data_IF_534281677882
#
_entry.id   IF_534281677882
#
_cell.length_a   1.000
_cell.length_b   1.000
_cell.length_c   1.000
_cell.angle_alpha   90.00
_cell.angle_beta   90.00
_cell.angle_gamma   90.00
#
_symmetry.space_group_name_H-M   'P 1'
#
loop_
_entity.id
_entity.type
_entity.pdbx_description
1 polymer ?
#
# COMPACT_ATOMS: atom_id res chain seq x y z
N UNK A 1 -21.41 -5.47 52.43
CA UNK A 1 -22.17 -4.76 52.27
C UNK A 1 -21.93 -4.58 51.05
N UNK A 2 -23.20 -4.24 50.24
CA UNK A 2 -23.15 -4.22 48.48
C UNK A 2 -23.23 -2.57 48.26
N UNK A 3 -22.63 -2.39 47.16
CA UNK A 3 -22.13 -1.08 46.47
C UNK A 3 -21.49 -1.83 45.33
N UNK A 4 -22.25 -1.83 44.20
CA UNK A 4 -22.94 -1.09 43.23
C UNK A 4 -21.84 -0.94 42.24
N UNK A 5 -21.95 -0.86 41.26
CA UNK A 5 -21.38 -1.26 39.54
C UNK A 5 -21.93 0.55 39.34
N UNK A 6 -20.56 1.55 38.95
CA UNK A 6 -21.01 2.95 38.62
C UNK A 6 -20.75 2.54 37.05
N UNK A 7 -22.19 2.94 36.70
CA UNK A 7 -22.17 3.95 35.15
C UNK A 7 -21.00 4.07 34.14
N UNK A 8 -20.73 3.25 33.21
CA UNK A 8 -19.72 3.39 32.43
C UNK A 8 -20.48 4.67 31.22
N UNK A 9 -19.99 6.20 31.05
CA UNK A 9 -20.40 7.26 30.26
C UNK A 9 -20.20 7.30 28.64
N UNK A 10 -21.97 6.72 28.43
CA UNK A 10 -21.94 6.29 27.03
C UNK A 10 -21.50 8.14 26.39
N UNK A 11 -20.22 8.46 26.09
CA UNK A 11 -20.44 9.68 24.92
C UNK A 11 -20.54 9.59 23.95
N UNK A 12 -21.83 9.91 23.33
CA UNK A 12 -22.10 10.11 21.99
C UNK A 12 -21.52 10.19 21.20
N UNK A 13 -21.33 9.89 19.93
CA UNK A 13 -20.99 10.60 18.72
C UNK A 13 -21.09 11.81 18.51
N UNK A 14 -20.65 13.12 18.81
CA UNK A 14 -21.14 14.20 17.97
C UNK A 14 -20.77 14.02 16.36
N UNK A 15 -22.35 14.42 15.74
CA UNK A 15 -21.66 14.16 13.84
C UNK A 15 -21.58 15.83 13.92
N UNK A 16 -20.02 16.10 13.18
CA UNK A 16 -19.55 17.05 12.23
C UNK A 16 -20.28 17.14 11.57
N UNK A 17 -21.57 17.43 10.52
CA UNK A 17 -21.66 17.88 9.50
C UNK A 17 -21.00 18.97 9.11
N UNK A 18 -19.84 18.72 7.99
CA UNK A 18 -19.02 19.56 7.52
C UNK A 18 -19.94 20.18 5.88
N UNK A 19 -20.60 21.33 5.75
CA UNK A 19 -21.07 21.97 4.78
C UNK A 19 -20.12 22.28 4.07
N UNK A 20 -20.27 21.81 2.83
CA UNK A 20 -19.73 21.80 1.32
C UNK A 20 -18.96 23.21 1.37
N UNK A 21 -17.55 23.41 1.16
CA UNK A 21 -17.32 24.53 0.15
C UNK A 21 -16.90 24.71 -1.20
N UNK A 22 -17.79 25.47 -1.54
CA UNK A 22 -17.87 25.48 -3.39
C UNK A 22 -16.15 26.03 -3.24
N UNK A 23 -15.65 25.97 -4.34
CA UNK A 23 -14.30 25.97 -4.19
C UNK A 23 -14.08 27.09 -5.63
N UNK A 24 -14.03 28.78 -5.50
CA UNK A 24 -13.34 30.02 -5.86
C UNK A 24 -12.30 29.59 -6.25
N UNK A 25 -11.41 30.00 -6.86
CA UNK A 25 -10.11 29.58 -7.40
C UNK A 25 -9.49 31.32 -6.89
N UNK A 26 -8.69 31.34 -5.84
CA UNK A 26 -7.11 32.04 -6.27
C UNK A 26 -6.19 32.01 -5.09
N UNK A 27 -5.13 31.82 -5.40
CA UNK A 27 -3.58 31.90 -4.46
C UNK A 27 -3.32 30.02 -4.36
N UNK A 28 -2.50 30.09 -4.64
CA UNK A 28 -1.50 28.73 -4.47
C UNK A 28 -1.33 28.65 -2.85
N UNK A 29 -2.10 29.04 -2.02
CA UNK A 29 -1.84 28.47 -0.54
C UNK A 29 -1.48 27.06 -0.68
N UNK A 30 -0.01 26.74 0.26
CA UNK A 30 0.17 25.64 0.26
C UNK A 30 -0.47 25.15 1.15
N UNK A 31 -0.94 24.27 1.14
CA UNK A 31 -2.55 23.48 1.74
C UNK A 31 -1.60 22.76 2.57
N UNK A 32 -1.42 22.55 3.71
CA UNK A 32 -0.61 21.67 4.69
C UNK A 32 -1.27 19.79 4.70
N UNK A 33 -0.34 19.19 4.09
CA UNK A 33 -1.04 17.92 3.58
C UNK A 33 -1.11 17.11 5.32
N UNK A 34 -3.07 16.71 5.50
CA UNK A 34 -3.47 16.44 6.25
C UNK A 34 -2.67 14.99 7.33
N UNK A 35 -2.08 15.28 8.22
CA UNK A 35 -1.92 14.04 9.09
C UNK A 35 -2.07 12.59 8.72
N UNK A 36 -3.34 12.42 8.90
CA UNK A 36 -4.13 11.23 8.91
C UNK A 36 -5.30 11.71 8.05
N UNK A 37 -5.21 10.69 6.58
CA UNK A 37 -6.69 10.56 5.75
C UNK A 37 -7.24 9.54 6.28
N UNK A 38 -8.32 9.49 6.58
CA UNK A 38 -9.23 8.86 6.39
C UNK A 38 -10.05 8.19 4.68
N UNK A 39 -9.28 6.89 4.24
CA UNK A 39 -9.65 6.63 3.22
C UNK A 39 -10.92 5.98 3.23
N UNK A 40 -12.37 6.28 2.68
CA UNK A 40 -13.33 5.73 2.24
C UNK A 40 -13.23 4.44 1.95
N UNK A 41 -13.56 3.03 2.50
CA UNK A 41 -13.41 1.76 1.71
C UNK A 41 -13.86 1.98 0.24
N UNK A 42 -12.54 1.35 -0.18
CA UNK A 42 -12.60 1.54 -1.93
C UNK A 42 -12.10 1.05 -2.77
N UNK A 43 -10.76 1.19 -2.19
CA UNK A 43 -9.98 1.22 -3.42
C UNK A 43 -9.21 -0.53 -2.85
N UNK A 44 -8.57 -0.93 -3.99
CA UNK A 44 -8.22 -2.53 -4.42
C UNK A 44 -7.09 -2.88 -4.60
N UNK A 45 -6.42 -1.25 -5.56
CA UNK A 45 -5.16 -1.11 -6.13
C UNK A 45 -3.92 0.10 -5.23
N UNK A 46 -3.20 -0.14 -5.11
CA UNK A 46 -1.80 0.64 -4.49
C UNK A 46 -1.01 1.17 -5.75
N UNK A 47 -0.85 1.71 -5.88
CA UNK A 47 0.19 2.58 -7.10
C UNK A 47 0.75 3.23 -6.11
N UNK A 48 2.51 3.10 -6.05
CA UNK A 48 3.36 4.22 -5.35
C UNK A 48 4.33 4.34 -6.50
N UNK A 49 4.79 5.61 -6.13
CA UNK A 49 6.19 5.80 -7.46
C UNK A 49 6.96 7.09 -6.48
N UNK A 50 7.83 7.16 -7.11
CA UNK A 50 9.52 8.37 -6.72
C UNK A 50 10.01 7.40 -5.76
N UNK A 51 10.31 8.78 -4.98
CA UNK A 51 11.29 8.07 -3.61
C UNK A 51 9.96 7.88 -2.67
N UNK A 52 8.88 6.91 -2.59
CA UNK A 52 8.47 6.67 -1.44
C UNK A 52 8.97 5.74 -0.27
N UNK A 53 8.63 5.55 0.92
CA UNK A 53 8.65 4.65 1.97
C UNK A 53 7.50 4.02 2.35
N UNK A 54 6.64 2.78 2.04
CA UNK A 54 5.44 2.52 2.41
C UNK A 54 5.68 1.48 3.16
N UNK A 55 4.65 2.26 4.22
CA UNK A 55 4.47 0.46 5.19
C UNK A 55 3.15 0.22 5.30
N UNK A 56 2.79 -1.08 5.02
CA UNK A 56 1.35 -1.50 5.02
C UNK A 56 0.78 -2.43 6.40
N UNK A 57 -0.16 -1.74 7.32
CA UNK A 57 -0.80 -2.29 7.61
C UNK A 57 -2.02 -2.68 7.41
N UNK A 58 -2.34 -4.08 7.46
CA UNK A 58 -3.84 -4.97 7.58
C UNK A 58 -4.37 -4.62 8.91
N UNK A 59 -5.94 -3.65 8.51
CA UNK A 59 -6.74 -3.27 9.66
C UNK A 59 -8.35 -2.69 9.17
N UNK A 60 -9.26 -3.14 10.16
CA UNK A 60 -11.04 -2.79 9.62
C UNK A 60 -10.68 -1.41 8.82
N UNK A 61 -10.52 -0.56 9.26
CA UNK A 61 -10.29 1.10 9.27
C UNK A 61 -9.34 1.38 8.12
N UNK A 62 -9.74 1.65 6.95
CA UNK A 62 -8.54 2.09 5.91
C UNK A 62 -8.37 3.50 6.29
N UNK A 63 -7.23 3.68 6.27
CA UNK A 63 -6.53 5.28 6.22
C UNK A 63 -5.53 5.04 5.74
N UNK A 64 -4.50 6.62 5.90
CA UNK A 64 -3.03 6.52 5.45
C UNK A 64 -2.95 7.72 6.25
N UNK A 65 -1.22 7.68 6.69
CA UNK A 65 -0.69 8.58 7.84
C UNK A 65 0.56 8.99 7.20
N UNK A 66 0.87 9.89 7.02
CA UNK A 66 2.24 10.77 6.95
C UNK A 66 3.20 10.70 8.29
N UNK A 67 4.33 10.40 7.88
CA UNK A 67 5.18 10.58 9.03
C UNK A 67 5.51 12.43 9.34
N UNK A 68 5.95 12.32 10.93
CA UNK A 68 5.65 14.03 11.24
C UNK A 68 6.90 15.07 10.49
N UNK A 69 7.85 14.25 9.92
CA UNK A 69 9.24 14.94 9.64
C UNK A 69 8.50 14.89 7.82
N UNK A 70 7.93 14.34 7.18
CA UNK A 70 7.74 14.39 6.22
C UNK A 70 5.87 15.00 4.96
N UNK A 71 5.52 15.39 6.45
CA UNK A 71 4.10 16.20 5.85
C UNK A 71 3.98 16.87 4.61
N UNK A 72 3.42 16.37 3.60
CA UNK A 72 3.37 16.77 2.19
C UNK A 72 4.44 16.83 1.05
N UNK A 73 5.62 15.62 1.45
CA UNK A 73 6.24 15.12 0.75
C UNK A 73 6.05 14.13 -0.32
N UNK A 74 4.45 13.80 0.04
CA UNK A 74 3.82 12.65 -1.09
C UNK A 74 3.00 13.65 -1.42
N UNK A 75 2.07 13.10 -2.83
CA UNK A 75 1.05 13.27 -3.08
C UNK A 75 0.41 11.93 -3.13
N UNK A 76 -1.03 12.38 -2.24
CA UNK A 76 -1.93 11.09 -2.42
C UNK A 76 -3.12 11.48 -3.19
N UNK A 77 -3.80 10.35 -3.97
CA UNK A 77 -4.86 10.67 -4.88
C UNK A 77 -5.58 9.25 -4.87
N UNK A 78 -6.89 9.00 -4.23
CA UNK A 78 -8.06 8.30 -4.07
C UNK A 78 -8.56 8.69 -5.36
N UNK A 79 -8.46 8.01 -7.14
CA UNK A 79 -9.49 7.32 -8.00
C UNK A 79 -9.77 6.48 -7.94
N UNK A 80 -11.54 6.28 -7.80
CA UNK A 80 -12.41 5.13 -8.00
C UNK A 80 -11.63 4.02 -7.26
N UNK A 81 -10.89 2.65 -7.30
CA UNK A 81 -10.49 2.00 -6.76
C UNK A 81 -9.19 2.16 -6.77
N UNK A 82 -8.55 2.61 -7.28
CA UNK A 82 -6.69 2.97 -7.51
C UNK A 82 -6.41 4.32 -6.27
N UNK A 83 -5.74 3.66 -5.18
CA UNK A 83 -4.75 4.75 -4.26
C UNK A 83 -3.55 5.26 -5.48
N UNK A 84 -3.44 6.17 -5.29
CA UNK A 84 -1.81 6.80 -5.91
C UNK A 84 -1.37 7.45 -4.72
N UNK A 85 -0.18 7.32 -4.74
CA UNK A 85 0.96 7.83 -3.83
C UNK A 85 2.26 8.51 -4.79
N UNK A 86 2.71 9.08 -5.18
CA UNK A 86 3.78 9.46 -5.58
C UNK A 86 4.31 10.81 -4.96
N UNK A 87 5.65 10.52 -5.04
CA UNK A 87 7.11 11.69 -4.72
C UNK A 87 7.49 12.37 -5.54
N UNK A 88 7.48 13.49 -6.10
CA UNK A 88 8.96 14.05 -7.02
C UNK A 88 9.99 15.05 -6.63
N UNK A 89 10.12 14.86 -5.22
CA UNK A 89 11.22 15.39 -4.24
C UNK A 89 12.34 14.85 -3.90
N UNK A 90 13.84 15.18 -3.74
CA UNK A 90 14.44 14.68 -3.32
C UNK A 90 14.65 14.07 -2.34
N UNK A 91 14.09 14.16 -1.50
CA UNK A 91 13.69 13.38 -0.25
C UNK A 91 12.60 12.10 -0.32
N UNK A 92 13.03 11.14 0.66
CA UNK A 92 12.69 10.02 0.85
C UNK A 92 10.94 10.45 1.67
N UNK A 93 9.84 9.95 0.66
CA UNK A 93 8.57 10.17 1.61
C UNK A 93 8.14 8.97 2.20
N UNK A 94 7.73 9.05 3.72
CA UNK A 94 7.39 8.08 4.85
C UNK A 94 5.88 7.82 4.92
N UNK A 95 5.17 6.88 4.44
CA UNK A 95 3.49 7.10 4.77
C UNK A 95 3.10 5.47 5.63
N UNK A 96 2.16 5.75 6.43
CA UNK A 96 1.64 4.36 6.91
C UNK A 96 0.31 4.26 6.13
N UNK A 97 0.05 2.63 5.66
CA UNK A 97 -1.24 2.91 4.35
C UNK A 97 -1.83 1.87 5.37
N UNK A 98 -3.23 1.94 6.17
CA UNK A 98 -4.05 1.16 6.50
C UNK A 98 -5.14 0.66 5.81
N UNK A 99 -5.14 -0.93 5.58
CA UNK A 99 -5.73 -1.47 4.30
C UNK A 99 -6.30 -3.02 4.96
N UNK A 100 -7.94 -3.01 4.58
CA UNK A 100 -8.77 -4.13 4.88
C UNK A 100 -8.36 -5.56 3.87
N UNK A 101 -9.04 -4.81 2.43
CA UNK A 101 -8.68 -5.66 1.71
C UNK A 101 -8.51 -5.27 0.36
N UNK A 102 -7.28 -5.62 -0.29
CA UNK A 102 -6.73 -5.26 -1.82
C UNK A 102 -6.29 -6.55 -2.12
N UNK A 103 -5.71 -6.27 -3.82
CA UNK A 103 -5.46 -6.97 -4.26
C UNK A 103 -4.32 -6.69 -5.45
N UNK A 104 -4.09 -5.67 -5.50
CA UNK A 104 -2.54 -5.44 -6.04
C UNK A 104 -1.75 -4.18 -5.54
N UNK A 105 -0.51 -4.37 -5.59
CA UNK A 105 0.40 -3.62 -5.33
C UNK A 105 1.34 -3.40 -6.51
N UNK A 106 1.55 -2.00 -6.88
CA UNK A 106 2.15 -1.54 -8.28
C UNK A 106 3.35 -0.77 -7.82
N UNK A 107 4.80 -0.56 -7.87
CA UNK A 107 5.70 0.56 -7.41
C UNK A 107 6.72 0.24 -8.08
N UNK A 108 7.11 1.76 -8.54
CA UNK A 108 8.15 1.77 -9.34
C UNK A 108 8.90 3.28 -9.32
N UNK A 109 9.81 3.28 -9.55
CA UNK A 109 10.77 4.50 -9.56
C UNK A 109 12.24 3.72 -8.26
N UNK A 110 11.89 4.57 -7.11
CA UNK A 110 12.56 3.81 -5.85
C UNK A 110 12.19 3.48 -5.20
N UNK A 111 10.85 3.27 -5.34
CA UNK A 111 9.59 3.35 -3.95
C UNK A 111 10.26 1.67 -3.27
N UNK A 112 10.00 1.70 -1.63
CA UNK A 112 9.87 0.95 -0.92
C UNK A 112 8.85 0.47 -0.32
N UNK A 113 8.50 -0.39 -0.60
CA UNK A 113 6.87 -1.18 0.14
C UNK A 113 7.37 -2.21 1.06
N UNK A 114 7.32 -2.33 2.35
CA UNK A 114 6.83 -3.37 3.41
C UNK A 114 5.66 -3.42 4.05
N UNK A 115 5.13 -4.73 4.32
CA UNK A 115 4.06 -5.03 5.44
C UNK A 115 4.25 -5.18 6.63
N UNK A 116 3.87 -4.93 7.69
CA UNK A 116 4.08 -5.01 9.16
C UNK A 116 3.17 -6.34 9.62
N UNK A 117 3.53 -7.40 10.13
CA UNK A 117 2.57 -8.57 10.40
C UNK A 117 2.39 -9.14 8.74
N UNK A 118 1.46 -10.22 9.34
CA UNK A 118 0.85 -11.07 7.82
C UNK A 118 -0.47 -10.36 6.79
N UNK A 119 -0.20 -10.31 5.76
CA UNK A 119 -1.24 -9.74 4.87
C UNK A 119 -2.19 -10.99 4.39
N UNK A 120 -3.39 -11.13 5.03
CA UNK A 120 -3.95 -12.17 4.92
C UNK A 120 -5.61 -11.99 3.55
N UNK A 121 -5.17 -12.45 2.47
CA UNK A 121 -5.66 -11.97 1.33
C UNK A 121 -6.08 -13.41 0.27
N UNK A 122 -7.29 -13.43 -0.08
CA UNK A 122 -7.52 -14.47 -1.19
C UNK A 122 -6.39 -14.43 -2.48
N UNK A 123 -6.24 -13.05 -3.03
CA UNK A 123 -5.60 -12.64 -3.96
C UNK A 123 -4.41 -11.39 -4.24
N UNK A 124 -2.89 -11.58 -4.21
CA UNK A 124 -2.19 -10.91 -4.41
C UNK A 124 -1.53 -10.22 -5.47
N UNK A 125 -1.41 -9.36 -6.27
CA UNK A 125 -0.77 -8.93 -7.34
C UNK A 125 0.05 -7.76 -7.13
N UNK A 126 1.47 -8.39 -7.01
CA UNK A 126 3.32 -6.73 -7.18
C UNK A 126 3.53 -7.09 -7.99
N UNK A 127 3.09 -5.54 -9.09
CA UNK A 127 4.40 -5.51 -9.61
C UNK A 127 5.23 -5.04 -9.57
N UNK A 128 6.31 -5.12 -9.62
CA UNK A 128 7.66 -3.82 -9.06
C UNK A 128 8.58 -3.26 -10.88
N UNK A 129 8.97 -2.35 -10.60
CA UNK A 129 9.28 -1.85 -11.64
C UNK A 129 11.02 -1.00 -11.46
N UNK A 130 11.79 -0.24 -12.47
CA UNK A 130 12.62 0.45 -12.44
C UNK A 130 13.71 -0.15 -10.98
N UNK A 131 13.78 1.03 -9.72
CA UNK A 131 14.65 -0.11 -8.92
C UNK A 131 13.45 0.13 -7.57
N UNK A 132 12.18 -0.67 -7.52
CA UNK A 132 11.56 -0.41 -6.85
C UNK A 132 11.80 -1.69 -5.98
N UNK A 133 11.39 -1.50 -4.60
CA UNK A 133 11.83 -3.14 -3.64
C UNK A 133 10.51 -3.31 -3.29
N UNK A 134 10.64 -4.36 -2.80
CA UNK A 134 9.52 -5.23 -1.91
C UNK A 134 9.79 -5.92 -0.86
N UNK A 135 9.17 -6.18 0.22
CA UNK A 135 9.53 -7.14 1.55
C UNK A 135 8.19 -7.32 2.12
N UNK A 136 7.25 -8.26 1.02
CA UNK A 136 5.85 -9.12 1.64
C UNK A 136 6.02 -10.04 2.25
N UNK A 137 5.24 -10.12 3.48
CA UNK A 137 4.88 -11.07 3.98
C UNK A 137 3.02 -11.45 4.23
N UNK A 138 2.79 -12.45 3.82
CA UNK A 138 0.99 -13.17 2.89
C UNK A 138 1.12 -14.29 2.98
N UNK A 139 -0.42 -14.54 3.48
CA UNK A 139 -1.23 -15.67 3.26
C UNK A 139 -2.02 -15.42 1.98
N UNK A 140 -1.88 -16.10 1.19
CA UNK A 140 -2.62 -15.83 -0.03
C UNK A 140 -3.07 -17.49 -0.36
N UNK A 141 -4.27 -17.63 -1.43
CA UNK A 141 -4.89 -18.76 -2.28
C UNK A 141 -4.00 -18.18 -3.72
N UNK A 142 -3.68 -17.28 -3.87
CA UNK A 142 -2.89 -17.11 -5.43
C UNK A 142 -2.02 -15.62 -4.94
N UNK A 143 -0.61 -15.67 -5.53
CA UNK A 143 0.04 -15.21 -5.56
C UNK A 143 0.58 -14.45 -6.88
N UNK A 144 1.02 -13.48 -7.66
CA UNK A 144 1.35 -12.98 -9.15
C UNK A 144 2.43 -12.16 -8.54
N UNK A 145 3.36 -12.50 -9.16
CA UNK A 145 4.56 -11.38 -9.26
C UNK A 145 5.13 -10.80 -10.24
N UNK A 146 5.19 -9.53 -10.78
CA UNK A 146 5.91 -9.19 -11.80
C UNK A 146 7.33 -8.52 -11.66
N UNK A 147 8.40 -9.04 -12.37
CA UNK A 147 9.39 -7.76 -11.65
C UNK A 147 10.47 -7.74 -12.80
N UNK A 148 10.32 -6.05 -13.17
CA UNK A 148 11.22 -5.51 -13.79
C UNK A 148 12.47 -5.28 -13.71
N UNK A 149 13.36 -4.72 -14.68
CA UNK A 149 14.42 -4.05 -14.54
C UNK A 149 15.29 -4.11 -13.08
N UNK A 150 15.37 -3.50 -12.29
CA UNK A 150 16.45 -3.61 -11.25
C UNK A 150 15.56 -3.89 -9.89
N UNK A 151 14.45 -4.26 -9.81
CA UNK A 151 13.00 -4.36 -8.74
C UNK A 151 13.86 -5.75 -8.12
N UNK A 152 13.04 -5.45 -6.65
CA UNK A 152 13.90 -6.42 -5.95
C UNK A 152 13.08 -6.60 -5.20
N UNK A 153 12.36 -8.13 -5.03
CA UNK A 153 10.87 -8.42 -4.10
C UNK A 153 11.49 -9.37 -2.77
N UNK A 154 11.23 -9.49 -2.21
CA UNK A 154 11.32 -10.23 -0.84
C UNK A 154 10.09 -10.66 -0.53
N UNK A 155 10.29 -12.26 -0.33
CA UNK A 155 8.20 -12.97 0.02
C UNK A 155 9.04 -13.62 1.38
N UNK A 156 7.99 -13.46 2.05
CA UNK A 156 7.91 -14.26 3.67
C UNK A 156 6.17 -15.16 3.28
N UNK A 157 5.68 -15.55 3.96
CA UNK A 157 4.58 -16.43 4.11
C UNK A 157 3.76 -17.38 3.68
N UNK A 158 2.90 -17.65 3.01
CA UNK A 158 2.65 -18.93 2.45
C UNK A 158 1.15 -18.48 1.34
N UNK A 159 1.42 -19.38 -0.05
CA UNK A 159 0.01 -19.18 -0.99
C UNK A 159 -0.27 -20.94 -1.58
N UNK A 160 -1.11 -21.16 -2.18
CA UNK A 160 -1.35 -22.34 -2.82
C UNK A 160 -1.22 -21.96 -4.25
N UNK A 161 -1.17 -21.12 -4.85
CA UNK A 161 -0.72 -20.89 -6.39
C UNK A 161 0.40 -19.93 -6.36
N UNK A 162 1.41 -19.66 -7.00
CA UNK A 162 2.28 -18.84 -7.41
C UNK A 162 3.09 -18.66 -8.30
N UNK A 163 2.93 -17.29 -9.31
CA UNK A 163 2.51 -17.04 -10.81
C UNK A 163 4.10 -16.14 -10.81
N UNK A 164 5.24 -16.10 -11.40
CA UNK A 164 6.40 -15.31 -10.97
C UNK A 164 6.74 -14.74 -12.95
N UNK A 165 7.02 -13.77 -13.07
CA UNK A 165 7.38 -13.27 -14.18
C UNK A 165 8.72 -12.20 -13.99
N UNK A 166 9.44 -12.52 -14.05
CA UNK A 166 10.78 -11.45 -13.56
C UNK A 166 11.95 -11.57 -14.98
N UNK A 167 12.61 -10.24 -15.06
CA UNK A 167 13.41 -10.09 -16.12
C UNK A 167 14.73 -10.70 -15.71
N UNK A 168 15.86 -10.68 -16.46
CA UNK A 168 17.06 -11.02 -15.78
C UNK A 168 18.03 -10.16 -14.30
N UNK A 169 17.61 -9.09 -14.42
CA UNK A 169 18.17 -8.08 -13.76
C UNK A 169 17.58 -8.13 -12.47
N UNK A 170 16.23 -8.46 -12.90
CA UNK A 170 15.51 -8.27 -11.02
C UNK A 170 15.79 -9.36 -9.77
N UNK A 171 15.12 -9.22 -8.92
CA UNK A 171 15.88 -9.77 -8.25
C UNK A 171 14.71 -10.56 -7.03
N UNK A 172 14.76 -11.53 -7.06
CA UNK A 172 13.56 -12.31 -6.22
C UNK A 172 14.54 -13.09 -4.72
N UNK A 173 14.17 -12.99 -3.45
CA UNK A 173 14.62 -13.44 -1.99
C UNK A 173 13.47 -13.77 -1.77
N UNK A 174 13.60 -15.59 -1.43
CA UNK A 174 12.76 -16.30 -0.47
C UNK A 174 13.23 -16.29 0.13
N UNK A 175 12.90 -16.58 1.63
CA UNK A 175 13.36 -17.20 3.38
C UNK A 175 12.56 -17.61 3.60
N UNK A 176 11.31 -17.19 4.38
CA UNK A 176 10.66 -18.09 4.96
C UNK A 176 9.35 -17.88 3.99
N UNK A 177 8.96 -18.48 2.70
CA UNK A 177 7.38 -18.41 2.01
C UNK A 177 7.88 -19.65 1.43
N UNK A 178 6.29 -20.37 1.68
CA UNK A 178 6.02 -21.82 1.21
C UNK A 178 5.02 -21.36 0.05
N UNK A 179 4.95 -21.97 -1.44
CA UNK A 179 3.85 -22.09 -2.47
C UNK A 179 3.59 -23.47 -2.53
N UNK A 180 2.57 -23.78 -2.86
CA UNK A 180 1.89 -25.38 -2.90
C UNK A 180 2.13 -25.75 -4.71
N UNK A 181 2.06 -24.82 -4.83
CA UNK A 181 2.39 -24.85 -6.84
C UNK A 181 3.29 -23.60 -7.16
N UNK A 182 4.23 -23.49 -8.01
CA UNK A 182 4.87 -22.55 -8.68
C UNK A 182 4.63 -22.80 -10.00
N UNK A 183 4.33 -21.42 -10.59
CA UNK A 183 4.65 -21.53 -12.42
C UNK A 183 4.94 -20.53 -12.51
N UNK A 184 6.42 -20.28 -13.50
CA UNK A 184 7.48 -19.12 -13.77
C UNK A 184 6.62 -18.60 -15.91
N UNK A 185 6.13 -17.99 -15.79
CA UNK A 185 6.36 -17.50 -16.88
C UNK A 185 7.68 -16.44 -17.46
N UNK A 186 7.66 -17.19 -19.34
CA UNK A 186 8.64 -16.54 -19.55
C UNK A 186 8.90 -15.28 -19.94
N UNK A 187 10.33 -14.96 -20.01
CA UNK A 187 10.69 -13.53 -20.28
C UNK A 187 9.61 -12.72 -21.48
N UNK A 188 9.21 -13.36 -22.52
CA UNK A 188 8.60 -13.07 -23.70
C UNK A 188 6.91 -12.34 -22.95
N UNK A 189 6.79 -12.78 -21.77
CA UNK A 189 5.09 -11.79 -21.18
C UNK A 189 5.13 -10.62 -20.93
N UNK A 190 6.32 -10.23 -20.80
CA UNK A 190 7.11 -9.10 -20.52
C UNK A 190 7.15 -7.91 -21.18
N UNK A 191 7.29 -8.50 -22.70
CA UNK A 191 7.50 -7.48 -23.48
C UNK A 191 6.63 -6.95 -24.28
N UNK A 192 5.31 -7.22 -24.10
CA UNK A 192 3.90 -6.75 -24.07
C UNK A 192 3.63 -5.84 -23.59
N UNK A 193 3.96 -5.24 -22.28
CA UNK A 193 3.35 -4.47 -21.32
C UNK A 193 4.36 -2.59 -21.69
N UNK A 194 5.42 -2.74 -22.65
CA UNK A 194 5.95 -1.24 -22.79
C UNK A 194 5.05 -0.05 -23.66
#
# INVERSE_FOLDING_TARGET
MKTQLKNIILTGLTIFSLSGLAFTSTAAVKVKAPRAIILDNGFKRILVSGDVELLIVQNKIEGLVYDESNLGKAKVVKEGNILTITSSGTETAKLILYVNDFYRIDASGNAKVKNYGELNLNYLQIFLKDNATAEINSKTTGLYTVLNDNANLKLDGVTDNYILAKTKTSKLTIDKFYATTVQNSPDEFLAETK
#
